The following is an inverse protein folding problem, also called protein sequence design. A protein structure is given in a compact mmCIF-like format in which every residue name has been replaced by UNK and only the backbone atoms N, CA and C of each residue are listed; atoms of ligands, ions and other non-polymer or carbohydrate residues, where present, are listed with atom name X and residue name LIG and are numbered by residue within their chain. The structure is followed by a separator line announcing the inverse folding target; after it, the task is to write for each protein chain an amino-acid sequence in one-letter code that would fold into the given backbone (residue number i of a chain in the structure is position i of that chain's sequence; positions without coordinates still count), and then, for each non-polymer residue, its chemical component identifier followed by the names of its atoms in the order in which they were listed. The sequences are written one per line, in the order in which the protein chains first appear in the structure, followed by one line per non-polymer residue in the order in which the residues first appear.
data_IF_125229073104
#
_entry.id   IF_125229073104
#
_cell.length_a   1.000
_cell.length_b   1.000
_cell.length_c   1.000
_cell.angle_alpha   90.00
_cell.angle_beta   90.00
_cell.angle_gamma   90.00
#
_symmetry.space_group_name_H-M   'P 1'
#
loop_
_entity.id
_entity.type
_entity.pdbx_description
1 polymer ?
#
# COMPACT_ATOMS: atom_id res chain seq x y z
N UNK A 1 3.71 10.51 36.20
CA UNK A 1 2.97 9.51 35.22
C UNK A 1 2.33 10.95 34.21
N UNK A 2 2.85 10.62 32.88
CA UNK A 2 2.27 11.32 31.97
C UNK A 2 1.75 10.40 31.15
N UNK A 3 0.46 9.65 30.90
CA UNK A 3 -0.22 9.42 29.85
C UNK A 3 0.46 9.60 28.78
N UNK A 4 1.21 8.81 28.15
CA UNK A 4 1.67 8.67 26.27
C UNK A 4 1.47 7.37 26.13
N UNK A 5 0.25 7.09 26.07
CA UNK A 5 -0.23 5.37 25.19
C UNK A 5 -1.77 6.30 24.43
N UNK A 6 -1.91 7.22 23.64
CA UNK A 6 -2.95 7.01 22.63
C UNK A 6 -1.75 7.42 21.05
N UNK A 7 -1.15 5.31 20.85
CA UNK A 7 -0.76 4.72 19.85
C UNK A 7 -1.70 4.96 19.02
N UNK A 8 -1.71 6.21 17.65
CA UNK A 8 -3.31 5.48 17.39
C UNK A 8 -2.85 4.50 16.08
N UNK A 9 -4.15 3.74 16.82
CA UNK A 9 -4.05 2.26 15.75
C UNK A 9 -5.04 2.11 14.61
N UNK A 10 -4.71 1.60 13.79
CA UNK A 10 -5.15 1.39 12.56
C UNK A 10 -7.07 1.16 12.80
N UNK A 11 -7.91 2.00 12.22
CA UNK A 11 -9.45 1.22 12.56
C UNK A 11 -9.41 0.38 11.59
N UNK A 12 -10.38 -0.77 12.58
CA UNK A 12 -11.07 -1.97 12.46
C UNK A 12 -11.72 -1.65 10.81
N UNK A 13 -12.16 -0.50 10.15
CA UNK A 13 -13.37 -0.08 9.28
C UNK A 13 -12.21 0.37 8.34
N UNK A 14 -12.21 -0.45 7.18
CA UNK A 14 -11.70 0.63 5.94
C UNK A 14 -12.40 2.02 5.52
N UNK A 15 -13.32 2.26 5.67
CA UNK A 15 -13.91 3.61 5.34
C UNK A 15 -13.06 4.79 6.37
N UNK A 16 -13.00 4.03 7.56
CA UNK A 16 -12.38 5.19 8.50
C UNK A 16 -10.80 5.75 7.66
N UNK A 17 -10.20 4.35 7.17
CA UNK A 17 -8.85 4.80 6.87
C UNK A 17 -8.82 5.60 5.50
N UNK A 18 -9.85 5.78 5.23
CA UNK A 18 -10.24 6.40 4.10
C UNK A 18 -10.75 7.84 4.01
N UNK A 19 -11.26 8.27 4.94
CA UNK A 19 -12.09 9.13 5.30
C UNK A 19 -11.36 10.40 5.01
N UNK A 20 -11.75 11.26 5.06
CA UNK A 20 -11.54 12.88 4.54
C UNK A 20 -13.12 13.80 4.76
N UNK A 21 -12.40 14.83 5.50
CA UNK A 21 -13.08 16.18 5.65
C UNK A 21 -12.99 16.74 4.77
N UNK A 22 -14.19 17.21 4.06
CA UNK A 22 -14.13 18.17 2.66
C UNK A 22 -14.01 19.56 3.42
N UNK A 23 -12.98 20.64 3.62
CA UNK A 23 -13.01 21.94 4.08
C UNK A 23 -13.12 22.93 2.71
N UNK A 24 -13.15 22.47 1.51
CA UNK A 24 -13.95 23.62 0.73
C UNK A 24 -13.71 22.66 -1.08
N UNK A 25 -14.26 23.69 -1.56
CA UNK A 25 -14.61 23.03 -2.80
C UNK A 25 -13.15 21.80 -3.46
N UNK A 26 -12.25 22.17 -3.39
CA UNK A 26 -11.22 21.15 -4.15
C UNK A 26 -10.27 21.20 -2.55
N UNK A 27 -10.72 21.29 -1.17
CA UNK A 27 -9.72 21.03 -0.34
C UNK A 27 -10.51 20.08 0.88
N UNK A 28 -9.64 19.20 1.20
CA UNK A 28 -9.77 17.86 2.42
C UNK A 28 -8.50 18.40 3.48
N UNK A 29 -8.91 17.21 4.47
CA UNK A 29 -8.36 17.23 5.26
C UNK A 29 -8.41 15.51 5.90
N UNK A 30 -7.32 14.82 6.43
CA UNK A 30 -7.65 13.62 6.81
C UNK A 30 -8.60 13.95 8.24
N UNK A 31 -9.04 12.42 8.29
CA UNK A 31 -10.09 12.70 9.87
C UNK A 31 -8.81 11.79 10.97
N UNK A 32 -8.60 10.76 10.56
CA UNK A 32 -7.59 9.66 11.22
C UNK A 32 -6.22 9.46 10.00
N UNK A 33 -5.34 9.29 10.86
CA UNK A 33 -3.88 8.71 10.19
C UNK A 33 -3.17 7.63 11.44
N UNK A 34 -2.38 6.54 11.18
CA UNK A 34 -2.09 5.54 11.16
C UNK A 34 -0.20 4.85 11.09
N UNK A 35 -0.26 4.81 12.16
CA UNK A 35 1.79 3.78 11.51
C UNK A 35 1.44 2.81 11.98
N UNK A 36 2.22 2.28 11.09
CA UNK A 36 2.46 0.74 10.76
C UNK A 36 3.69 0.25 12.22
N UNK A 37 3.49 -0.75 13.20
CA UNK A 37 4.54 -1.01 13.99
C UNK A 37 5.98 -0.46 13.16
N UNK A 38 7.00 0.29 14.21
CA UNK A 38 8.26 0.19 14.00
C UNK A 38 8.17 0.97 12.53
N UNK A 39 7.21 1.28 12.22
CA UNK A 39 7.52 2.55 11.00
C UNK A 39 7.97 4.25 11.25
N UNK A 40 8.36 5.12 10.48
CA UNK A 40 8.92 5.63 10.84
C UNK A 40 7.85 7.38 10.48
N UNK A 41 6.58 6.88 9.68
CA UNK A 41 5.55 7.91 9.01
C UNK A 41 3.92 7.27 8.76
N UNK A 42 3.10 8.03 8.84
CA UNK A 42 1.89 7.46 8.32
C UNK A 42 2.03 6.02 7.27
N UNK A 43 1.17 5.26 7.46
CA UNK A 43 1.22 4.02 6.38
C UNK A 43 0.69 4.94 4.89
N UNK A 44 1.59 4.93 3.99
CA UNK A 44 1.95 5.26 2.41
C UNK A 44 0.51 5.00 1.70
N UNK A 45 0.09 3.99 1.91
CA UNK A 45 -1.39 3.12 1.35
C UNK A 45 -2.77 3.81 1.67
N UNK A 46 -2.66 4.87 3.06
CA UNK A 46 -3.48 5.68 3.73
C UNK A 46 -3.83 7.18 3.05
N UNK A 47 -2.46 7.89 2.76
CA UNK A 47 -2.11 8.88 2.00
C UNK A 47 -2.24 8.66 0.25
N UNK A 48 -2.37 7.67 0.12
CA UNK A 48 -2.55 7.59 -1.49
C UNK A 48 -4.00 7.31 -1.94
N UNK A 49 -4.64 6.80 -0.69
CA UNK A 49 -6.37 6.71 -0.51
C UNK A 49 -6.81 7.69 -0.46
N UNK A 50 -6.29 8.56 0.71
CA UNK A 50 -6.96 9.74 0.99
C UNK A 50 -6.84 10.58 0.08
N UNK A 51 -5.66 10.53 -0.77
CA UNK A 51 -5.36 11.68 -1.73
C UNK A 51 -6.45 11.26 -3.11
N UNK A 52 -6.59 10.00 -3.42
CA UNK A 52 -7.46 9.88 -4.44
C UNK A 52 -8.82 9.86 -3.73
N UNK A 53 -9.61 9.86 -2.77
CA UNK A 53 -11.14 10.04 -2.20
C UNK A 53 -10.99 11.73 -2.21
N UNK A 54 -10.30 12.60 -2.01
CA UNK A 54 -10.37 13.58 -2.73
C UNK A 54 -10.53 14.56 -4.09
N UNK A 55 -9.04 13.63 -4.86
CA UNK A 55 -9.27 13.97 -6.71
C UNK A 55 -11.09 13.56 -7.15
N UNK A 56 -11.20 11.97 -6.22
CA UNK A 56 -12.49 11.64 -7.21
C UNK A 56 -13.83 12.71 -6.78
N UNK A 57 -13.82 12.87 -5.48
CA UNK A 57 -14.78 13.71 -5.01
C UNK A 57 -14.85 15.55 -6.24
N UNK A 58 -13.69 15.88 -6.70
CA UNK A 58 -13.58 16.64 -7.82
C UNK A 58 -13.64 16.56 -9.22
N UNK A 59 -14.51 15.45 -9.69
CA UNK A 59 -14.70 14.69 -10.79
C UNK A 59 -16.09 14.64 -11.25
N UNK A 60 -16.58 15.02 -12.56
CA UNK A 60 -18.04 14.27 -12.48
C UNK A 60 -18.08 12.80 -12.81
N UNK A 61 -18.91 12.14 -11.94
CA UNK A 61 -19.43 10.83 -12.02
C UNK A 61 -19.06 9.75 -13.39
N UNK A 62 -19.38 10.45 -14.69
CA UNK A 62 -19.56 9.68 -15.71
C UNK A 62 -17.79 9.99 -16.31
N UNK A 63 -16.70 10.07 -15.54
CA UNK A 63 -15.35 9.81 -15.41
C UNK A 63 -15.11 8.69 -14.66
N UNK A 64 -14.29 7.44 -14.63
CA UNK A 64 -13.94 6.58 -13.86
C UNK A 64 -12.42 6.45 -14.05
N UNK A 65 -12.09 6.59 -12.39
CA UNK A 65 -10.37 6.85 -12.18
C UNK A 65 -9.68 5.60 -13.30
N UNK A 66 -8.74 6.05 -13.99
CA UNK A 66 -8.03 4.91 -14.53
C UNK A 66 -6.70 4.79 -14.19
N UNK A 67 -5.92 5.48 -14.18
CA UNK A 67 -4.73 5.93 -13.86
C UNK A 67 -4.12 6.91 -11.98
N UNK A 68 -2.85 6.43 -11.67
CA UNK A 68 -2.31 7.43 -10.53
C UNK A 68 -1.11 7.47 -10.38
N UNK A 69 -0.25 8.51 -10.11
CA UNK A 69 1.47 8.07 -10.33
C UNK A 69 1.32 9.36 -9.13
N UNK A 70 2.23 8.44 -8.04
CA UNK A 70 2.46 9.72 -6.77
C UNK A 70 4.08 9.40 -5.99
N UNK A 71 4.22 10.74 -5.61
CA UNK A 71 5.50 10.59 -5.06
C UNK A 71 5.39 11.11 -3.19
N UNK A 72 6.11 10.21 -2.66
CA UNK A 72 6.48 10.96 -1.22
C UNK A 72 7.36 11.36 -0.81
N UNK A 73 7.49 12.35 -0.76
CA UNK A 73 8.55 13.73 -0.37
C UNK A 73 9.33 13.36 1.27
N UNK A 74 8.14 13.65 2.06
CA UNK A 74 8.43 13.59 3.30
C UNK A 74 7.41 12.40 4.46
N UNK A 75 8.14 12.34 5.35
CA UNK A 75 7.20 11.43 6.38
C UNK A 75 6.11 11.92 6.52
N UNK A 76 5.01 11.37 6.80
CA UNK A 76 3.84 12.21 7.19
C UNK A 76 3.90 11.79 9.24
N UNK A 77 3.47 12.82 9.45
CA UNK A 77 3.54 12.43 11.37
C UNK A 77 1.55 12.17 11.21
N UNK A 78 1.29 11.15 12.26
CA UNK A 78 -0.10 10.79 12.44
C UNK A 78 -0.84 12.00 13.64
N UNK A 79 0.02 12.77 14.14
CA UNK A 79 0.11 13.98 15.51
C UNK A 79 -0.87 15.16 14.68
N UNK A 80 -0.61 15.22 13.18
CA UNK A 80 -1.57 16.63 12.59
C UNK A 80 -1.87 15.75 11.34
N UNK A 81 -3.26 16.23 10.90
CA UNK A 81 -3.90 16.07 10.06
C UNK A 81 -3.21 16.24 8.87
N UNK A 82 -3.36 16.04 7.97
CA UNK A 82 -3.21 16.24 6.48
C UNK A 82 -3.93 16.54 5.37
N UNK A 83 -3.43 17.61 4.95
CA UNK A 83 -4.60 18.45 4.30
C UNK A 83 -4.31 18.18 2.45
N UNK A 84 -5.13 17.80 1.69
CA UNK A 84 -5.22 17.51 0.15
C UNK A 84 -6.25 18.61 -0.08
N UNK A 85 -5.14 19.30 -0.85
CA UNK A 85 -5.12 20.57 -2.32
C UNK A 85 -5.57 19.59 -3.97
N UNK A 86 -6.29 19.98 -4.05
CA UNK A 86 -6.91 19.19 -4.94
C UNK A 86 -6.95 20.25 -6.35
N UNK A 87 -5.93 20.07 -7.51
CA UNK A 87 -5.78 21.39 -8.75
C UNK A 87 -6.30 20.50 -9.76
N UNK A 88 -7.51 21.33 -10.23
CA UNK A 88 -8.09 20.40 -11.66
C UNK A 88 -7.53 21.17 -12.89
N UNK A 89 -6.42 20.15 -13.09
CA UNK A 89 -5.28 20.27 -14.36
C UNK A 89 -6.08 20.49 -15.82
N UNK A 90 -6.97 19.62 -16.05
CA UNK A 90 -7.76 19.21 -17.61
C UNK A 90 -9.12 18.99 -17.10
N UNK A 91 -9.99 19.18 -17.53
CA UNK A 91 -11.15 18.79 -18.13
C UNK A 91 -11.53 18.52 -19.09
N UNK A 92 -11.13 17.54 -20.14
CA UNK A 92 -11.13 17.49 -21.41
C UNK A 92 -12.69 16.20 -21.42
N UNK A 93 -13.10 16.10 -23.01
CA UNK A 93 -13.87 15.67 -23.35
C UNK A 93 -14.00 14.12 -22.85
N UNK A 94 -12.81 12.80 -22.74
CA UNK A 94 -12.83 11.80 -23.03
C UNK A 94 -12.21 11.94 -21.60
N UNK A 95 -11.31 12.86 -21.35
CA UNK A 95 -9.92 12.48 -19.78
C UNK A 95 -10.43 13.96 -19.11
N UNK A 96 -10.38 13.36 -17.84
CA UNK A 96 -9.96 14.39 -16.94
C UNK A 96 -8.35 14.34 -15.81
N UNK A 97 -7.91 15.45 -15.49
CA UNK A 97 -6.80 15.22 -14.88
C UNK A 97 -6.94 16.27 -13.81
N UNK A 98 -6.32 15.80 -12.29
CA UNK A 98 -6.36 15.86 -11.00
C UNK A 98 -4.88 16.29 -10.72
N UNK A 99 -4.46 17.01 -10.06
CA UNK A 99 -3.23 17.09 -9.46
C UNK A 99 -3.47 17.26 -7.68
N UNK A 100 -3.16 16.24 -7.14
CA UNK A 100 -3.23 16.34 -5.47
C UNK A 100 -2.02 16.21 -4.83
N UNK A 101 -2.15 18.00 -3.71
CA UNK A 101 -0.75 18.05 -3.03
C UNK A 101 -1.28 17.68 -1.53
N UNK A 102 -0.62 17.19 -0.93
CA UNK A 102 -0.87 16.23 0.58
C UNK A 102 0.07 17.41 1.18
N UNK A 103 -0.22 18.83 1.98
CA UNK A 103 0.44 19.12 3.27
C UNK A 103 0.35 19.16 4.40
N UNK A 104 1.33 19.24 5.15
CA UNK A 104 1.82 18.66 6.69
C UNK A 104 2.50 20.37 7.06
N UNK A 105 2.27 20.78 8.21
CA UNK A 105 2.92 21.93 8.97
C UNK A 105 3.59 22.63 7.68
N UNK A 106 2.86 22.87 6.60
CA UNK A 106 3.41 24.02 5.26
C UNK A 106 3.85 23.43 4.40
N UNK A 107 4.84 22.14 4.99
CA UNK A 107 5.53 21.21 3.91
C UNK A 107 4.47 20.53 2.95
N UNK A 108 4.85 20.36 1.60
CA UNK A 108 4.50 18.73 1.00
C UNK A 108 5.24 17.70 1.34
N UNK A 109 4.08 16.71 1.60
CA UNK A 109 4.43 15.66 2.08
C UNK A 109 4.62 14.36 0.91
N UNK A 110 3.61 14.84 -0.07
CA UNK A 110 3.13 13.80 -0.84
C UNK A 110 2.32 14.88 -2.30
N UNK A 111 2.63 13.93 -3.39
CA UNK A 111 1.74 14.77 -4.71
C UNK A 111 1.33 13.34 -5.77
N UNK A 112 0.22 13.76 -6.34
CA UNK A 112 -0.67 12.96 -6.96
C UNK A 112 -0.88 13.10 -8.40
N UNK A 113 -0.61 13.08 -9.32
CA UNK A 113 -1.19 12.95 -10.79
C UNK A 113 -2.29 11.96 -10.65
N UNK A 114 -3.58 12.30 -10.78
CA UNK A 114 -4.71 11.63 -10.90
C UNK A 114 -5.19 11.41 -12.46
N UNK A 115 -5.42 10.35 -13.48
CA UNK A 115 -5.88 10.34 -14.05
C UNK A 115 -7.63 9.83 -14.54
N UNK A 116 -8.64 10.52 -15.63
CA UNK A 116 -10.00 9.89 -15.26
C UNK A 116 -10.46 9.94 -16.84
N UNK A 117 -11.25 8.71 -16.57
CA UNK A 117 -12.13 8.25 -18.42
C UNK A 117 -13.29 8.23 -18.01
N UNK A 118 -13.97 8.81 -19.18
CA UNK A 118 -15.23 7.94 -19.68
C UNK A 118 -15.16 6.29 -19.90
N UNK A 119 -15.73 5.97 -18.89
CA UNK A 119 -15.54 3.90 -19.93
C UNK A 119 -15.78 4.07 -21.47
N UNK A 120 -15.34 2.95 -21.92
CA UNK A 120 -15.05 2.79 -23.25
C UNK A 120 -15.69 1.34 -23.20
N UNK A 121 -16.96 0.53 -22.65
CA UNK A 121 -16.66 -1.14 -22.71
C UNK A 121 -16.59 -1.40 -23.62
N UNK A 122 -16.52 -0.94 -25.34
CA UNK A 122 -16.71 -1.59 -26.04
C UNK A 122 -14.97 -1.93 -27.34
N UNK A 123 -14.06 -1.24 -26.20
CA UNK A 123 -12.99 -1.59 -26.61
C UNK A 123 -12.31 -3.16 -26.72
N UNK A 124 -11.52 -3.12 -27.65
CA UNK A 124 -11.08 -4.42 -27.71
C UNK A 124 -10.09 -4.94 -26.10
N UNK A 125 -10.15 -5.73 -25.46
CA UNK A 125 -9.82 -5.95 -24.35
C UNK A 125 -8.48 -7.73 -24.66
N UNK A 126 -7.55 -7.33 -23.65
CA UNK A 126 -6.53 -8.63 -23.37
C UNK A 126 -5.40 -8.18 -21.81
N UNK A 127 -5.62 -9.47 -21.56
CA UNK A 127 -4.50 -8.98 -20.04
C UNK A 127 -4.13 -10.68 -19.72
N UNK A 128 -2.97 -10.63 -19.06
CA UNK A 128 -2.46 -11.58 -18.97
C UNK A 128 -2.64 -12.14 -17.80
N UNK A 129 -3.08 -13.86 -18.27
CA UNK A 129 -3.44 -14.97 -17.06
C UNK A 129 -3.20 -14.76 -15.72
N UNK A 130 -4.15 -15.18 -14.49
CA UNK A 130 -4.02 -14.93 -13.17
C UNK A 130 -3.19 -16.67 -13.50
N UNK A 131 -2.02 -16.50 -12.35
CA UNK A 131 -0.71 -17.49 -11.88
C UNK A 131 -2.28 -18.18 -11.52
N UNK A 132 -2.13 -19.70 -11.81
CA UNK A 132 -2.29 -21.18 -10.84
C UNK A 132 -2.00 -20.78 -9.32
N UNK A 133 -2.44 -20.61 -8.16
CA UNK A 133 -2.34 -20.57 -6.84
C UNK A 133 -3.45 -21.72 -6.28
N UNK A 134 -3.11 -21.23 -4.98
CA UNK A 134 -4.33 -21.87 -3.91
C UNK A 134 -5.45 -20.82 -3.56
N UNK A 135 -6.20 -21.13 -3.64
CA UNK A 135 -7.67 -20.69 -3.04
C UNK A 135 -7.53 -20.06 -1.59
N UNK A 136 -8.00 -18.94 -1.13
CA UNK A 136 -7.71 -17.89 -0.19
C UNK A 136 -8.06 -18.86 1.39
N UNK A 137 -9.34 -19.43 0.80
CA UNK A 137 -9.86 -20.55 1.85
C UNK A 137 -8.31 -22.25 2.61
N UNK A 138 -7.49 -22.40 1.54
CA UNK A 138 -6.42 -22.79 2.05
C UNK A 138 -5.00 -22.48 1.86
N UNK A 139 -5.16 -21.49 2.53
CA UNK A 139 -3.60 -20.14 2.91
C UNK A 139 -4.08 -19.66 3.97
N UNK A 140 -2.99 -19.94 4.61
CA UNK A 140 -2.38 -18.99 6.48
C UNK A 140 -3.11 -17.57 6.23
N UNK A 141 -3.30 -17.04 7.28
CA UNK A 141 -3.52 -15.78 7.37
C UNK A 141 -1.98 -15.20 7.63
N UNK A 142 -1.08 -13.98 7.35
CA UNK A 142 -0.06 -13.35 7.27
C UNK A 142 0.90 -13.90 8.78
N UNK A 143 -0.28 -13.23 9.67
CA UNK A 143 -0.14 -13.53 11.18
C UNK A 143 0.14 -14.93 11.72
N UNK A 144 -0.06 -15.88 11.16
CA UNK A 144 -0.27 -17.22 11.76
C UNK A 144 1.52 -17.52 11.99
N UNK A 145 2.02 -16.86 10.72
CA UNK A 145 3.55 -17.06 10.44
C UNK A 145 4.44 -16.60 12.42
N UNK A 146 4.16 -15.66 12.35
CA UNK A 146 4.24 -14.79 13.69
C UNK A 146 3.77 -15.48 15.12
N UNK A 147 2.47 -16.11 15.06
CA UNK A 147 1.54 -17.15 16.10
C UNK A 147 2.63 -18.50 16.24
N UNK A 148 3.21 -18.89 15.14
CA UNK A 148 4.18 -20.30 15.07
C UNK A 148 5.13 -19.70 16.20
N UNK A 149 5.73 -18.66 15.94
CA UNK A 149 6.94 -18.09 16.16
C UNK A 149 6.80 -18.44 18.04
N UNK A 150 5.94 -17.01 17.99
CA UNK A 150 5.31 -16.98 19.53
C UNK A 150 5.19 -18.20 20.15
N UNK A 151 4.37 -19.09 19.83
CA UNK A 151 4.65 -20.42 20.36
C UNK A 151 5.50 -21.80 20.58
N UNK A 152 6.70 -21.17 19.34
CA UNK A 152 7.63 -22.52 19.35
C UNK A 152 8.74 -22.63 20.90
N UNK A 153 8.79 -24.06 21.28
CA UNK A 153 9.06 -24.32 22.02
C UNK A 153 10.67 -24.07 21.93
N UNK A 154 11.53 -23.98 21.33
CA UNK A 154 12.40 -23.01 20.38
C UNK A 154 13.17 -22.04 21.24
N UNK A 155 14.12 -21.40 21.40
CA UNK A 155 14.29 -20.33 21.81
C UNK A 155 14.85 -19.26 21.05
N UNK A 156 14.13 -18.39 21.19
CA UNK A 156 14.03 -17.38 20.08
C UNK A 156 13.84 -15.92 20.66
N UNK A 157 15.07 -15.26 20.01
CA UNK A 157 15.25 -14.32 20.29
C UNK A 157 14.20 -13.18 20.70
N UNK A 158 14.66 -12.36 22.17
CA UNK A 158 13.66 -11.60 22.50
C UNK A 158 13.36 -10.50 21.79
N UNK A 159 13.77 -9.64 20.61
CA UNK A 159 13.43 -9.10 19.79
C UNK A 159 12.72 -9.45 18.79
N UNK A 160 12.81 -10.58 18.76
CA UNK A 160 11.37 -10.77 17.28
C UNK A 160 10.61 -11.38 17.87
N UNK A 161 10.47 -11.93 19.52
CA UNK A 161 9.16 -12.36 20.16
C UNK A 161 8.46 -11.01 20.31
N UNK A 162 9.06 -10.21 20.68
CA UNK A 162 8.66 -8.67 20.69
C UNK A 162 7.98 -8.19 19.18
N UNK A 163 8.38 -7.97 17.94
CA UNK A 163 7.86 -7.51 17.11
C UNK A 163 6.88 -8.89 16.48
N UNK A 164 6.97 -10.03 16.57
CA UNK A 164 5.97 -11.29 16.21
C UNK A 164 4.83 -10.61 17.21
N UNK A 165 4.67 -10.07 18.64
CA UNK A 165 3.63 -9.87 19.65
C UNK A 165 2.73 -9.03 18.90
N UNK A 166 3.74 -7.66 18.46
CA UNK A 166 3.22 -6.43 17.81
C UNK A 166 2.56 -6.48 16.95
N UNK A 167 3.27 -7.36 15.58
CA UNK A 167 2.58 -7.80 14.26
C UNK A 167 1.52 -8.33 14.88
N UNK A 168 1.23 -9.72 15.33
CA UNK A 168 0.08 -9.92 15.49
C UNK A 168 -1.08 -8.97 15.95
N UNK A 169 -0.97 -8.58 16.93
CA UNK A 169 -2.17 -7.80 17.23
C UNK A 169 -2.53 -6.65 16.16
N UNK A 170 -1.30 -6.32 15.81
CA UNK A 170 -1.53 -5.25 14.20
C UNK A 170 -2.58 -5.82 13.32
N UNK A 171 -2.01 -7.40 12.97
CA UNK A 171 -3.24 -7.50 12.07
C UNK A 171 -4.26 -8.01 11.87
N UNK A 172 -4.34 -8.62 13.40
CA UNK A 172 -5.68 -8.55 14.25
C UNK A 172 -6.95 -7.95 14.22
N UNK A 173 -6.32 -6.66 14.18
CA UNK A 173 -7.14 -5.36 14.18
C UNK A 173 -7.22 -4.56 13.09
N UNK A 174 -6.13 -4.89 11.66
CA UNK A 174 -6.20 -4.24 10.47
C UNK A 174 -7.56 -4.42 9.60
N UNK A 175 -8.02 -3.38 8.82
CA UNK A 175 -8.91 -3.04 7.92
C UNK A 175 -9.47 -3.83 7.09
N UNK A 176 -7.59 -4.65 6.82
CA UNK A 176 -7.59 -5.68 5.66
C UNK A 176 -6.86 -6.84 6.25
N UNK A 177 -7.41 -8.33 5.24
CA UNK A 177 -6.75 -9.56 5.73
C UNK A 177 -5.84 -9.53 5.04
N UNK A 178 -5.01 -10.35 4.77
CA UNK A 178 -3.78 -10.81 3.88
C UNK A 178 -3.23 -12.26 4.54
N UNK A 179 -3.37 -13.30 3.09
CA UNK A 179 -2.61 -14.29 3.44
C UNK A 179 -1.82 -14.48 2.58
N UNK A 180 -0.45 -15.62 2.88
CA UNK A 180 0.02 -15.98 2.02
C UNK A 180 -0.16 -17.07 1.02
N UNK A 181 -0.41 -16.69 -0.70
CA UNK A 181 -0.43 -17.74 -1.65
C UNK A 181 0.60 -18.34 -2.21
N UNK A 182 2.21 -17.78 -1.57
CA UNK A 182 2.87 -18.86 -2.46
C UNK A 182 4.20 -17.70 -2.93
N UNK A 183 4.73 -18.56 -3.41
CA UNK A 183 6.38 -17.93 -4.16
C UNK A 183 6.53 -19.02 -5.17
N UNK A 184 6.37 -18.37 -6.74
CA UNK A 184 6.74 -18.95 -7.67
C UNK A 184 8.27 -18.24 -7.99
N UNK A 185 9.43 -19.35 -8.46
CA UNK A 185 10.55 -19.15 -9.15
C UNK A 185 10.71 -19.71 -10.46
N UNK A 186 10.59 -18.93 -11.70
CA UNK A 186 10.57 -19.05 -12.65
C UNK A 186 11.97 -18.01 -13.36
N UNK A 187 12.91 -18.39 -13.89
CA UNK A 187 13.63 -18.11 -15.54
C UNK A 187 14.44 -17.13 -14.23
N UNK A 188 14.86 -17.79 -12.67
CA UNK A 188 15.61 -17.20 -11.65
C UNK A 188 14.67 -15.90 -11.34
N UNK A 189 13.43 -15.31 -11.59
CA UNK A 189 12.91 -14.78 -10.96
C UNK A 189 11.92 -14.94 -9.83
N UNK A 190 11.92 -14.18 -8.46
CA UNK A 190 10.91 -14.67 -7.68
C UNK A 190 9.57 -13.86 -7.56
N UNK A 191 8.77 -14.60 -7.56
CA UNK A 191 7.12 -14.10 -7.56
C UNK A 191 6.17 -13.98 -6.64
N UNK A 192 6.21 -13.07 -5.51
CA UNK A 192 5.43 -13.62 -4.03
C UNK A 192 4.35 -13.05 -4.32
N UNK A 193 3.49 -13.90 -4.20
CA UNK A 193 1.42 -13.83 -4.34
C UNK A 193 1.05 -13.89 -2.93
N UNK A 194 -0.13 -12.92 -2.67
CA UNK A 194 -0.78 -12.38 -1.67
C UNK A 194 -2.22 -12.61 -1.57
N UNK A 195 -2.74 -12.86 -1.53
CA UNK A 195 -4.45 -12.70 -1.15
C UNK A 195 -4.82 -11.65 -0.22
N UNK A 196 -5.68 -10.33 -0.75
CA UNK A 196 -6.02 -9.48 0.14
C UNK A 196 -7.36 -9.50 0.29
N UNK A 197 -8.19 -9.03 1.20
CA UNK A 197 -9.25 -8.67 1.17
C UNK A 197 -9.88 -7.42 2.38
N UNK A 198 -10.66 -6.46 2.05
CA UNK A 198 -10.75 -5.16 2.70
C UNK A 198 -11.84 -5.77 3.66
N UNK A 199 -12.27 -5.41 5.11
CA UNK A 199 -13.12 -6.33 6.28
C UNK A 199 -14.04 -4.84 6.26
N UNK A 200 -14.97 -5.14 6.06
CA UNK A 200 -16.57 -4.05 6.71
C UNK A 200 -16.49 -2.92 5.57
N UNK A 201 -16.37 -3.39 4.24
CA UNK A 201 -16.42 -2.65 3.19
C UNK A 201 -17.84 -1.91 3.31
N UNK A 202 -18.09 -0.58 3.20
CA UNK A 202 -19.47 0.04 3.34
C UNK A 202 -20.50 -0.13 1.66
N UNK A 203 -21.18 -0.55 2.28
CA UNK A 203 -22.20 -0.25 0.81
C UNK A 203 -22.49 1.38 0.38
N UNK A 204 -22.84 2.00 -0.93
CA UNK A 204 -22.73 3.42 -1.81
C UNK A 204 -24.01 3.50 -1.82
N UNK A 205 -24.68 4.28 -1.80
CA UNK A 205 -25.74 4.85 -2.13
C UNK A 205 -26.31 4.25 -4.22
N UNK A 206 -24.71 4.98 -4.72
CA UNK A 206 -25.00 4.55 -6.00
C UNK A 206 -24.03 3.66 -6.09
N UNK A 207 -24.15 3.02 -7.72
CA UNK A 207 -22.87 2.12 -8.55
C UNK A 207 -21.69 2.62 -8.61
N UNK A 208 -21.86 4.14 -9.34
CA UNK A 208 -20.84 4.89 -9.72
C UNK A 208 -19.96 5.03 -8.33
N UNK A 209 -20.59 5.72 -7.17
CA UNK A 209 -19.98 5.81 -6.08
C UNK A 209 -19.30 4.50 -5.50
N UNK A 210 -19.66 3.50 -5.84
CA UNK A 210 -19.07 2.15 -5.24
C UNK A 210 -17.93 2.05 -5.88
N UNK A 211 -18.29 1.30 -7.20
CA UNK A 211 -16.42 1.77 -8.32
C UNK A 211 -15.79 2.47 -7.56
N UNK A 212 -16.03 3.68 -7.70
CA UNK A 212 -15.24 4.75 -7.24
C UNK A 212 -14.42 4.62 -6.07
N UNK A 213 -14.97 4.27 -4.78
CA UNK A 213 -14.42 3.95 -3.76
C UNK A 213 -13.57 2.50 -3.39
N UNK A 214 -13.90 1.31 -3.97
CA UNK A 214 -13.60 0.05 -4.06
C UNK A 214 -11.69 0.53 -4.96
N UNK A 215 -11.85 1.47 -5.77
CA UNK A 215 -10.49 1.69 -6.26
C UNK A 215 -9.76 2.46 -5.63
N UNK A 216 -10.43 3.28 -4.34
CA UNK A 216 -9.60 4.09 -3.32
C UNK A 216 -9.41 3.12 -2.45
N UNK A 217 -10.00 2.01 -1.77
CA UNK A 217 -9.84 0.95 -1.28
C UNK A 217 -8.66 -0.19 -1.90
N UNK A 218 -8.52 -0.54 -3.27
CA UNK A 218 -7.90 -1.23 -3.44
C UNK A 218 -6.15 -0.48 -3.51
N UNK A 219 -6.00 0.66 -3.65
CA UNK A 219 -5.27 1.82 -3.81
C UNK A 219 -4.60 1.77 -2.32
N UNK A 220 -5.47 1.74 -1.13
CA UNK A 220 -4.63 1.05 -0.13
C UNK A 220 -3.92 0.05 0.30
N UNK A 221 -4.97 -1.22 0.13
CA UNK A 221 -4.45 -2.91 -0.49
C UNK A 221 -3.17 -2.55 -1.19
N UNK A 222 -2.84 -1.85 -2.29
CA UNK A 222 -1.46 -1.93 -3.53
C UNK A 222 -0.53 -1.49 -2.40
N UNK A 223 0.04 -0.75 -1.42
CA UNK A 223 0.91 -0.83 -1.10
C UNK A 223 1.64 -1.49 0.52
N UNK A 224 0.31 -2.17 0.71
CA UNK A 224 0.72 -3.14 1.32
C UNK A 224 1.44 -4.70 1.31
N UNK A 225 2.57 -5.37 1.76
CA UNK A 225 3.22 -5.92 1.29
C UNK A 225 4.43 -5.82 0.13
N UNK A 226 4.27 -4.76 -0.62
CA UNK A 226 4.46 -4.57 -1.89
C UNK A 226 6.19 -4.29 -1.87
N UNK A 227 6.69 -3.28 -1.21
CA UNK A 227 8.34 -3.09 -1.40
C UNK A 227 8.68 -4.16 -0.67
N UNK A 228 8.16 -4.44 0.28
CA UNK A 228 8.84 -5.67 1.13
C UNK A 228 9.51 -6.64 0.57
N UNK A 229 8.95 -7.00 -0.60
CA UNK A 229 9.41 -8.11 -1.62
C UNK A 229 10.69 -7.63 -2.18
N UNK A 230 10.83 -6.88 -2.54
CA UNK A 230 12.33 -5.91 -2.82
C UNK A 230 13.40 -6.21 -1.99
N UNK A 231 12.86 -6.20 -0.64
CA UNK A 231 14.23 -6.45 0.60
C UNK A 231 14.01 -8.19 0.87
N UNK A 232 13.07 -9.06 0.47
CA UNK A 232 13.42 -10.46 0.06
C UNK A 232 14.09 -10.86 -0.74
N UNK A 233 13.93 -10.38 -2.39
CA UNK A 233 14.97 -10.33 -2.93
C UNK A 233 16.07 -10.53 -3.04
N UNK A 234 16.93 -9.44 -2.09
CA UNK A 234 18.16 -8.99 -1.97
C UNK A 234 18.75 -9.60 -0.03
N UNK A 235 17.53 -10.66 0.05
CA UNK A 235 18.22 -11.37 1.33
C UNK A 235 18.18 -10.50 2.54
N UNK A 236 17.46 -9.76 2.47
CA UNK A 236 17.59 -8.47 3.57
C UNK A 236 16.51 -8.88 5.01
N UNK A 237 17.09 -8.90 6.05
CA UNK A 237 15.78 -8.99 7.26
C UNK A 237 16.36 -7.92 8.40
N UNK A 238 15.00 -7.49 8.78
CA UNK A 238 15.57 -6.43 10.15
C UNK A 238 16.05 -7.20 10.98
N UNK A 239 16.05 -8.05 11.89
CA UNK A 239 16.56 -8.96 12.83
C UNK A 239 17.89 -9.78 12.72
N UNK A 240 18.95 -9.80 11.34
CA UNK A 240 20.43 -10.42 10.67
C UNK A 240 20.66 -9.35 11.02
N UNK A 241 22.35 -9.95 11.54
CA UNK A 241 23.59 -9.45 11.79
C UNK A 241 24.14 -8.73 10.38
N UNK A 242 25.25 -8.18 10.35
CA UNK A 242 26.12 -7.47 9.29
C UNK A 242 25.20 -7.10 7.99
N UNK A 243 26.23 -7.58 6.98
CA UNK A 243 25.51 -6.71 5.87
C UNK A 243 24.32 -6.90 5.31
N UNK A 244 23.81 -8.51 5.95
CA UNK A 244 22.17 -8.88 5.76
C UNK A 244 21.22 -8.23 6.63
N UNK A 245 21.27 -7.31 6.94
CA UNK A 245 20.64 -6.57 8.07
C UNK A 245 19.87 -5.49 7.43
N UNK A 246 18.98 -5.18 7.08
CA UNK A 246 17.66 -4.12 6.31
C UNK A 246 18.22 -2.75 7.38
N UNK A 247 18.40 -1.78 7.12
CA UNK A 247 18.88 -0.65 7.36
C UNK A 247 17.83 0.88 7.31
N UNK A 248 17.14 1.07 6.07
CA UNK A 248 16.42 1.27 5.56
C UNK A 248 15.17 1.11 4.49
N UNK A 249 14.17 0.88 4.49
CA UNK A 249 13.49 0.64 3.76
C UNK A 249 12.06 1.70 3.44
N UNK A 250 11.35 2.63 2.67
CA UNK A 250 10.95 3.77 2.21
C UNK A 250 10.54 3.74 0.79
N UNK A 251 8.97 3.69 0.53
CA UNK A 251 8.70 3.88 -0.88
C UNK A 251 9.04 5.33 -1.09
N UNK A 252 9.31 5.40 -2.92
CA UNK A 252 9.84 6.60 -3.45
C UNK A 252 7.96 7.48 -3.97
N UNK A 253 8.01 6.32 -4.44
CA UNK A 253 6.85 6.60 -5.45
C UNK A 253 5.84 5.30 -5.56
N UNK A 254 4.64 5.46 -6.14
CA UNK A 254 3.74 4.60 -6.22
C UNK A 254 2.75 4.86 -7.81
N UNK A 255 2.50 3.69 -8.33
CA UNK A 255 1.99 3.84 -9.40
C UNK A 255 0.77 2.87 -9.16
N UNK A 256 -0.35 3.27 -9.90
CA UNK A 256 -1.56 2.36 -10.17
C UNK A 256 -2.15 2.41 -11.40
N UNK A 257 -2.50 1.46 -12.91
CA UNK A 257 -3.41 1.49 -13.58
C UNK A 257 -4.44 0.61 -13.47
N UNK A 258 -5.55 1.08 -12.93
CA UNK A 258 -7.19 0.49 -12.95
C UNK A 258 -7.98 -0.09 -14.59
N UNK A 259 -8.22 -1.14 -14.41
CA UNK A 259 -8.89 -2.03 -15.76
C UNK A 259 -10.46 -1.91 -15.56
N UNK A 260 -10.80 -2.13 -14.69
CA UNK A 260 -12.14 -3.00 -14.16
C UNK A 260 -12.90 -2.01 -12.92
N UNK A 261 -14.09 -2.06 -13.07
CA UNK A 261 -14.78 -0.94 -12.80
C UNK A 261 -15.80 -1.75 -11.30
N UNK A 262 -15.93 -3.14 -11.96
CA UNK A 262 -17.11 -3.99 -11.55
C UNK A 262 -15.89 -5.32 -10.09
N UNK A 263 -15.00 -4.50 -9.91
CA UNK A 263 -14.54 -5.50 -8.79
C UNK A 263 -14.64 -5.16 -7.03
N UNK A 264 -14.77 -6.29 -5.99
CA UNK A 264 -15.12 -5.88 -4.62
C UNK A 264 -14.07 -5.75 -4.01
N UNK A 265 -13.17 -5.19 -3.54
CA UNK A 265 -12.56 -5.37 -1.97
C UNK A 265 -12.90 -6.13 -0.49
N UNK A 266 -14.21 -6.34 -0.46
CA UNK A 266 -14.89 -7.09 0.11
C UNK A 266 -14.58 -8.22 -0.30
N UNK A 267 -13.90 -9.10 -1.56
CA UNK A 267 -14.19 -10.44 -1.92
C UNK A 267 -12.37 -10.06 -1.82
N UNK A 268 -11.74 -11.56 -1.88
CA UNK A 268 -10.29 -11.71 -2.42
C UNK A 268 -9.73 -11.15 -3.48
N UNK A 269 -8.78 -10.24 -3.38
CA UNK A 269 -7.93 -10.00 -4.44
C UNK A 269 -6.79 -10.73 -4.55
N UNK A 270 -6.05 -11.53 -5.76
CA UNK A 270 -4.86 -11.75 -5.57
C UNK A 270 -4.07 -10.71 -6.06
N UNK A 271 -2.99 -10.26 -5.34
CA UNK A 271 -1.55 -9.49 -5.56
C UNK A 271 -0.30 -10.72 -5.81
N UNK A 272 0.23 -10.29 -7.17
CA UNK A 272 1.54 -11.12 -7.73
C UNK A 272 2.08 -9.85 -7.97
N UNK A 273 2.88 -9.99 -7.16
CA UNK A 273 4.56 -9.18 -7.20
C UNK A 273 5.96 -9.81 -7.02
N UNK A 274 6.48 -8.37 -8.21
CA UNK A 274 7.70 -9.34 -8.73
C UNK A 274 8.76 -8.09 -8.40
N UNK A 275 9.99 -8.66 -7.82
CA UNK A 275 11.23 -7.72 -8.12
C UNK A 275 12.12 -7.48 -9.49
N UNK A 276 11.84 -6.94 -10.24
CA UNK A 276 12.90 -6.53 -11.94
C UNK A 276 14.59 -6.46 -11.29
N UNK A 277 14.38 -5.39 -10.21
CA UNK A 277 15.90 -4.87 -10.23
C UNK A 277 15.82 -4.49 -9.13
N UNK A 278 16.88 -4.50 -8.14
CA UNK A 278 17.05 -3.92 -6.94
C UNK A 278 18.96 -3.60 -6.83
N UNK A 279 18.99 -2.51 -6.27
CA UNK A 279 20.73 -1.89 -6.41
C UNK A 279 20.97 -0.82 -6.45
N UNK A 280 22.32 -0.77 -6.14
CA UNK A 280 22.36 1.24 -5.52
C UNK A 280 21.55 1.84 -4.58
N UNK A 281 21.15 0.74 -3.71
CA UNK A 281 20.45 1.33 -2.43
C UNK A 281 18.80 1.67 -2.65
N UNK A 282 18.16 1.30 -3.95
CA UNK A 282 16.66 0.83 -4.10
C UNK A 282 16.37 -0.15 -4.68
N UNK A 283 15.07 -0.55 -5.03
CA UNK A 283 14.14 -1.57 -5.75
C UNK A 283 13.66 -1.31 -6.25
N UNK A 284 12.88 -1.70 -7.39
CA UNK A 284 11.58 -1.83 -8.27
C UNK A 284 11.08 -2.82 -7.94
N UNK A 285 9.67 -2.79 -7.73
CA UNK A 285 8.42 -3.59 -8.04
C UNK A 285 7.32 -3.31 -8.84
N UNK A 286 7.15 -4.71 -9.17
CA UNK A 286 6.00 -4.30 -10.07
C UNK A 286 4.72 -5.25 -9.78
N UNK A 287 3.65 -5.27 -9.67
CA UNK A 287 2.24 -5.98 -8.96
C UNK A 287 1.25 -5.70 -10.21
N UNK A 288 0.47 -6.50 -9.77
CA UNK A 288 -0.95 -7.19 -10.73
C UNK A 288 -1.75 -7.68 -9.35
N UNK A 289 -3.15 -7.40 -9.61
CA UNK A 289 -4.11 -7.58 -9.29
C UNK A 289 -4.85 -7.95 -9.05
N UNK A 290 -5.89 -9.46 -9.62
CA UNK A 290 -6.67 -10.10 -10.31
C UNK A 290 -7.56 -10.70 -8.99
N UNK A 291 -8.84 -10.25 -9.50
CA UNK A 291 -10.03 -11.30 -8.66
C UNK A 291 -9.70 -12.45 -8.24
N UNK A 292 -10.80 -12.64 -7.60
CA UNK A 292 -11.02 -14.34 -7.29
C UNK A 292 -11.03 -14.87 -8.54
N UNK A 293 -11.85 -14.88 -9.18
CA UNK A 293 -12.10 -15.38 -10.92
C UNK A 293 -10.91 -15.26 -11.97
N UNK A 294 -10.51 -14.20 -11.89
CA UNK A 294 -9.36 -14.36 -12.48
C UNK A 294 -9.17 -13.15 -13.73
N UNK A 295 -9.87 -11.67 -12.93
CA UNK A 295 -10.18 -10.76 -14.02
C UNK A 295 -8.75 -9.76 -13.53
N UNK A 296 -8.08 -9.38 -14.22
CA UNK A 296 -6.81 -8.11 -13.59
C UNK A 296 -7.28 -6.96 -13.86
N UNK A 297 -7.72 -6.66 -12.55
CA UNK A 297 -8.20 -5.40 -11.79
C UNK A 297 -7.49 -3.78 -11.54
N UNK A 298 -5.90 -4.47 -11.45
CA UNK A 298 -4.69 -3.30 -11.54
C UNK A 298 -3.37 -3.96 -11.71
N UNK A 299 -3.04 -2.83 -12.22
CA UNK A 299 -1.46 -2.91 -12.45
C UNK A 299 -0.77 -1.78 -11.70
N UNK A 300 0.00 -2.29 -11.10
CA UNK A 300 1.00 -1.16 -9.97
C UNK A 300 2.54 -1.14 -10.39
N UNK A 301 3.41 0.17 -10.04
CA UNK A 301 4.59 -0.37 -9.60
C UNK A 301 5.11 1.11 -8.90
N UNK A 302 6.16 0.39 -8.16
CA UNK A 302 6.94 1.01 -7.30
C UNK A 302 8.48 0.98 -6.93
N UNK A 303 9.13 2.38 -7.05
CA UNK A 303 10.21 2.20 -6.78
C UNK A 303 10.44 2.83 -4.93
N UNK A 304 11.72 1.89 -4.26
CA UNK A 304 11.81 2.32 -2.88
C UNK A 304 13.05 2.33 -2.51
N UNK A 305 13.38 3.11 -1.65
CA UNK A 305 14.62 3.19 -0.99
C UNK A 305 14.98 1.75 -0.51
N UNK A 306 15.42 0.65 -0.63
CA UNK A 306 16.49 -0.32 0.28
C UNK A 306 17.60 -0.32 0.46
N UNK A 307 18.14 0.13 1.46
CA UNK A 307 19.70 -0.26 2.56
C UNK A 307 20.17 -0.93 3.25
N UNK A 308 20.86 -2.18 2.73
CA UNK A 308 21.69 -3.05 3.81
C UNK A 308 22.41 -2.28 5.05
N UNK A 309 22.43 -2.73 6.04
CA UNK A 309 23.58 -1.88 6.89
C UNK A 309 25.12 -2.43 6.49
N UNK A 310 25.68 -1.45 6.33
CA UNK A 310 26.88 -1.86 5.58
C UNK A 310 27.88 -1.30 6.90
N UNK A 311 28.92 -2.60 6.79
CA UNK A 311 29.90 -1.83 7.57
C UNK A 311 31.26 -1.45 6.72
N UNK A 312 31.58 -0.12 7.26
CA UNK A 312 32.75 0.27 6.10
C UNK A 312 33.78 -0.90 6.80
N UNK A 313 34.27 -0.96 5.91
CA UNK A 313 35.65 -1.67 5.58
C UNK A 313 36.54 -1.86 7.00
N UNK A 314 36.30 0.15 7.44
CA UNK A 314 36.98 -0.40 8.72
C UNK A 314 37.04 -0.49 10.01
N UNK A 315 35.62 -1.12 9.29
CA UNK A 315 34.95 -1.75 11.31
C UNK A 315 33.93 -0.04 11.40
N UNK A 316 34.17 1.09 11.49
CA UNK A 316 32.68 1.71 12.05
C UNK A 316 31.67 2.18 11.20
N UNK A 317 31.24 2.20 12.23
CA UNK A 317 29.41 2.18 11.56
C UNK A 317 29.63 3.82 11.02
N UNK A 318 29.03 4.28 9.70
CA UNK A 318 28.95 5.56 9.44
C UNK A 318 27.16 5.32 9.82
N UNK A 319 26.43 5.73 10.45
CA UNK A 319 25.58 6.05 10.13
C UNK A 319 25.08 6.96 9.44
N UNK A 320 24.61 5.98 7.85
CA UNK A 320 24.27 7.31 6.71
C UNK A 320 23.22 8.69 7.35
N UNK A 321 24.12 9.48 7.16
CA UNK A 321 22.93 10.83 7.59
C UNK A 321 22.67 11.39 5.76
N UNK A 322 21.30 10.63 5.30
CA UNK A 322 20.74 10.82 4.10
C UNK A 322 19.38 10.54 4.58
#
# INVERSE_FOLDING_TARGET
MVELENKQVEHELISTSLEVEKLEANLFRSKSLWIPIRARGVFGGQVISQALVSATECVDPAYALHSMHCYFLLSASPAIPIVYHVDRVRDGRSYVTRAVRAVQNGRTVFIAMCSFQRPEPRQPSYQTPMPAVQGPEQCDDVEVYYEKILMSPVEVDSRIKEYALEYVQERKKSPIAIKTAGIISEDGMKTHMYWFKARNVPKFDSPAKEAAYQKCILSYISDSHFLVVARRTLGLDSFAKGAQRLAMLTTLDHTIWFYDDSFDCGDWLLYVISTPRAGGGRGVVHGRMYTRTGTLVAVTSQEGVIRAHLLDPSGTTERSKL
#
